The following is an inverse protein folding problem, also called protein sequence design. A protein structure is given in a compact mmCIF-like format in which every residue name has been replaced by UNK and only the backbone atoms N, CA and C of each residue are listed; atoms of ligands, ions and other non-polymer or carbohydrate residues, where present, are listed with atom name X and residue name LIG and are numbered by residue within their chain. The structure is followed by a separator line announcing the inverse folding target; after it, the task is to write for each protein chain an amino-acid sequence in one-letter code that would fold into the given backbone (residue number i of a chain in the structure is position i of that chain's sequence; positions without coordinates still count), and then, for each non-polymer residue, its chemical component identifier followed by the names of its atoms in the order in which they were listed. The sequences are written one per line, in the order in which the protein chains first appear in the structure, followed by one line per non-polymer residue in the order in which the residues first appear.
data_IF_286366564858
#
_entry.id   IF_286366564858
#
_cell.length_a   1.000
_cell.length_b   1.000
_cell.length_c   1.000
_cell.angle_alpha   90.00
_cell.angle_beta   90.00
_cell.angle_gamma   90.00
#
_symmetry.space_group_name_H-M   'P 1'
#
loop_
_entity.id
_entity.type
_entity.pdbx_description
1 polymer ?
#
# COMPACT_ATOMS: atom_id res chain seq x y z
N UNK A 1 -6.53 -37.05 -21.26
CA UNK A 1 -5.56 -36.34 -20.46
C UNK A 1 -5.73 -34.85 -19.86
N UNK A 2 -6.01 -34.50 -19.27
CA UNK A 2 -6.35 -33.55 -18.38
C UNK A 2 -5.02 -32.57 -17.94
N UNK A 3 -4.23 -32.45 -18.76
CA UNK A 3 -2.64 -31.92 -18.33
C UNK A 3 -3.26 -30.57 -17.26
N UNK A 4 -2.71 -30.61 -16.22
CA UNK A 4 -3.05 -29.27 -15.01
C UNK A 4 -2.11 -28.53 -16.13
N UNK A 5 -2.41 -27.67 -16.19
CA UNK A 5 -1.28 -26.44 -17.04
C UNK A 5 -1.38 -25.86 -15.79
N UNK A 6 0.64 -25.81 -15.72
CA UNK A 6 0.93 -25.05 -14.55
C UNK A 6 0.46 -23.34 -14.59
N UNK A 7 0.28 -22.80 -13.12
CA UNK A 7 -0.20 -21.20 -13.29
C UNK A 7 1.16 -20.49 -13.01
N UNK A 8 0.93 -18.63 -13.73
CA UNK A 8 2.47 -17.65 -13.51
C UNK A 8 1.65 -17.18 -12.50
N UNK A 9 2.60 -16.63 -11.27
CA UNK A 9 2.01 -15.36 -11.13
C UNK A 9 2.71 -14.36 -11.54
N UNK A 10 2.44 -13.10 -12.25
CA UNK A 10 3.32 -11.99 -12.12
C UNK A 10 2.23 -10.64 -11.60
N UNK A 11 3.76 -10.31 -10.62
CA UNK A 11 3.32 -9.59 -9.98
C UNK A 11 2.06 -9.86 -8.71
N UNK A 12 1.17 -9.05 -9.49
CA UNK A 12 -0.11 -9.37 -8.67
C UNK A 12 -1.24 -10.23 -9.09
N UNK A 13 -1.09 -10.84 -10.26
CA UNK A 13 -1.73 -11.17 -11.49
C UNK A 13 -1.63 -13.00 -11.63
N UNK A 14 -2.52 -13.29 -10.92
CA UNK A 14 -2.32 -15.25 -11.37
C UNK A 14 -3.21 -15.67 -12.88
N UNK A 15 -2.01 -15.97 -13.73
CA UNK A 15 -2.78 -16.82 -15.23
C UNK A 15 -2.78 -18.05 -15.03
N UNK A 16 -3.69 -18.74 -15.98
CA UNK A 16 -3.72 -20.18 -15.20
C UNK A 16 -4.25 -20.72 -16.60
N UNK A 17 -3.88 -20.28 -17.84
CA UNK A 17 -4.19 -20.74 -19.22
C UNK A 17 -3.19 -20.96 -20.04
N UNK A 18 -3.57 -22.18 -21.33
CA UNK A 18 -2.40 -22.27 -22.31
C UNK A 18 -1.34 -21.32 -22.54
N UNK A 19 -0.31 -20.97 -22.15
CA UNK A 19 0.84 -20.40 -22.64
C UNK A 19 1.78 -20.64 -23.71
N UNK A 20 2.05 -20.14 -24.85
CA UNK A 20 3.58 -20.52 -25.39
C UNK A 20 3.92 -19.34 -24.51
N UNK A 21 5.11 -20.43 -24.71
CA UNK A 21 6.95 -19.55 -23.86
C UNK A 21 7.49 -19.86 -24.72
N UNK A 22 8.65 -18.73 -25.38
CA UNK A 22 9.42 -18.16 -26.12
C UNK A 22 10.62 -17.63 -25.47
N UNK A 23 11.69 -17.85 -25.64
CA UNK A 23 12.95 -17.67 -24.87
C UNK A 23 13.68 -17.18 -26.10
N UNK A 24 14.53 -16.44 -25.81
CA UNK A 24 15.25 -15.43 -26.19
C UNK A 24 16.49 -15.21 -25.95
N UNK A 25 17.75 -15.83 -26.67
CA UNK A 25 19.14 -15.45 -25.95
C UNK A 25 19.74 -13.98 -27.00
N UNK A 26 19.19 -13.10 -26.68
CA UNK A 26 19.75 -12.18 -27.22
C UNK A 26 20.74 -11.26 -25.98
N UNK A 27 21.10 -10.04 -26.06
CA UNK A 27 21.32 -8.99 -25.27
C UNK A 27 20.91 -8.87 -24.32
N UNK A 28 19.37 -9.05 -24.19
CA UNK A 28 18.50 -9.16 -23.19
C UNK A 28 17.82 -10.68 -23.28
N UNK A 29 17.55 -11.29 -22.39
CA UNK A 29 16.66 -12.36 -21.91
C UNK A 29 15.80 -12.33 -21.70
N UNK A 30 14.93 -12.68 -22.78
CA UNK A 30 13.39 -11.93 -23.31
C UNK A 30 12.19 -13.36 -23.05
N UNK A 31 11.20 -12.97 -22.65
CA UNK A 31 10.16 -13.97 -22.45
C UNK A 31 9.24 -13.65 -23.01
N UNK A 32 8.54 -13.95 -24.00
CA UNK A 32 7.13 -13.64 -24.24
C UNK A 32 6.32 -14.93 -23.96
N UNK A 33 4.85 -14.48 -23.47
CA UNK A 33 4.12 -14.97 -23.07
C UNK A 33 3.10 -14.96 -23.57
N UNK A 34 2.28 -15.64 -24.07
CA UNK A 34 0.93 -15.24 -24.98
C UNK A 34 -0.20 -16.52 -24.73
N UNK A 35 -1.48 -16.34 -23.85
CA UNK A 35 -2.33 -16.98 -23.82
C UNK A 35 -3.60 -16.37 -23.68
N UNK A 36 -4.63 -17.26 -22.88
CA UNK A 36 -6.16 -16.55 -23.06
C UNK A 36 -6.73 -17.44 -21.96
N UNK A 37 -7.61 -16.46 -21.36
CA UNK A 37 -8.42 -16.68 -19.84
C UNK A 37 -9.47 -17.20 -20.21
N UNK A 38 -9.87 -18.69 -20.48
CA UNK A 38 -11.37 -19.17 -21.12
C UNK A 38 -11.34 -20.39 -20.16
N UNK A 39 -10.48 -21.29 -19.65
CA UNK A 39 -10.86 -22.41 -19.03
C UNK A 39 -10.22 -22.90 -17.82
N UNK A 40 -10.53 -23.34 -16.56
CA UNK A 40 -11.97 -23.54 -16.20
C UNK A 40 -12.90 -21.87 -16.52
N UNK A 41 -13.56 -22.02 -16.39
CA UNK A 41 -14.57 -20.53 -16.88
C UNK A 41 -14.33 -19.44 -15.62
N UNK A 42 -13.77 -18.61 -15.89
CA UNK A 42 -14.02 -17.24 -14.97
C UNK A 42 -15.39 -17.05 -15.04
N UNK A 43 -16.01 -15.91 -13.10
CA UNK A 43 -16.58 -15.08 -13.48
C UNK A 43 -16.48 -13.50 -14.42
N UNK A 44 -17.17 -13.48 -15.34
CA UNK A 44 -16.85 -12.21 -15.83
C UNK A 44 -16.43 -11.32 -15.30
N UNK A 45 -16.80 -10.68 -13.69
CA UNK A 45 -16.02 -9.72 -13.32
C UNK A 45 -14.57 -10.42 -12.88
N UNK A 46 -14.24 -11.65 -12.32
CA UNK A 46 -12.84 -11.59 -12.44
C UNK A 46 -12.08 -11.54 -13.95
N UNK A 47 -12.53 -12.45 -14.56
CA UNK A 47 -11.66 -12.55 -16.54
C UNK A 47 -11.91 -10.90 -16.75
N UNK A 48 -12.55 -9.37 -16.60
CA UNK A 48 -12.49 -8.20 -16.55
C UNK A 48 -11.63 -7.88 -15.98
N UNK A 49 -11.31 -8.18 -14.60
CA UNK A 49 -10.31 -7.12 -13.80
C UNK A 49 -8.91 -8.26 -13.96
N UNK A 50 -8.66 -9.50 -14.39
CA UNK A 50 -7.17 -9.81 -15.04
C UNK A 50 -7.06 -9.40 -16.14
N UNK A 51 -8.03 -8.85 -17.19
CA UNK A 51 -7.94 -8.37 -18.32
C UNK A 51 -7.22 -6.65 -18.16
N UNK A 52 -7.62 -5.76 -17.27
CA UNK A 52 -7.27 -4.76 -16.74
C UNK A 52 -6.44 -4.70 -16.02
N UNK A 53 -6.19 -5.82 -15.03
CA UNK A 53 -4.71 -5.95 -14.64
C UNK A 53 -3.32 -6.29 -15.14
N UNK A 54 -3.71 -7.02 -16.24
CA UNK A 54 -2.87 -6.99 -17.43
C UNK A 54 -2.18 -5.64 -18.47
N UNK A 55 -3.26 -4.66 -18.31
CA UNK A 55 -3.03 -3.93 -18.77
C UNK A 55 -2.48 -2.61 -18.23
N UNK A 56 -2.78 -2.69 -17.12
CA UNK A 56 -2.33 -1.51 -15.98
C UNK A 56 -0.85 -2.21 -15.64
N UNK A 57 0.44 -3.36 -16.37
CA UNK A 57 1.13 -3.82 -15.70
C UNK A 57 2.81 -2.37 -15.89
N UNK A 58 2.77 -2.32 -14.86
CA UNK A 58 4.22 -1.40 -14.92
C UNK A 58 5.11 -1.66 -15.66
N UNK A 59 5.49 -0.80 -16.46
CA UNK A 59 7.10 -1.28 -17.47
C UNK A 59 7.81 -0.90 -16.26
N UNK A 60 9.20 -1.57 -16.47
CA UNK A 60 10.81 -1.29 -16.20
C UNK A 60 10.87 -1.03 -14.85
N UNK A 61 9.71 -1.77 -13.83
CA UNK A 61 10.08 -1.82 -12.82
C UNK A 61 10.14 -3.66 -12.23
N UNK A 62 10.86 -4.14 -10.81
CA UNK A 62 10.75 -5.36 -10.83
C UNK A 62 10.20 -6.04 -10.32
N UNK A 63 9.51 -7.18 -11.45
CA UNK A 63 8.16 -7.86 -11.16
C UNK A 63 8.52 -9.31 -10.35
N UNK A 64 8.24 -9.33 -9.40
CA UNK A 64 8.59 -11.15 -9.28
C UNK A 64 7.60 -11.95 -9.97
N UNK A 65 8.13 -12.90 -10.50
CA UNK A 65 7.59 -14.18 -11.51
C UNK A 65 7.53 -15.29 -10.76
N UNK A 66 6.84 -16.21 -10.55
CA UNK A 66 6.74 -17.37 -10.13
C UNK A 66 5.67 -18.32 -11.24
N UNK A 67 5.90 -19.69 -11.45
CA UNK A 67 5.38 -20.63 -11.93
C UNK A 67 5.50 -21.82 -11.15
N UNK A 68 4.48 -22.78 -11.24
CA UNK A 68 4.23 -23.94 -10.56
C UNK A 68 5.04 -24.99 -11.25
N UNK A 69 4.39 -24.80 -12.67
CA UNK A 69 5.36 -26.06 -13.27
C UNK A 69 6.49 -25.60 -14.41
N UNK A 70 7.15 -25.02 -14.05
CA UNK A 70 8.37 -24.31 -14.84
C UNK A 70 9.41 -23.71 -13.23
N UNK A 71 9.45 -23.67 -12.34
CA UNK A 71 10.01 -23.30 -11.16
C UNK A 71 11.39 -23.00 -11.60
N UNK A 72 12.18 -23.03 -12.47
CA UNK A 72 13.90 -22.86 -13.01
C UNK A 72 13.71 -21.44 -13.51
N UNK A 73 12.69 -21.06 -13.94
CA UNK A 73 12.00 -19.61 -14.11
C UNK A 73 11.43 -18.81 -13.45
N UNK A 74 11.27 -18.68 -12.12
CA UNK A 74 11.30 -17.85 -11.29
C UNK A 74 12.24 -17.35 -11.06
N UNK A 75 12.08 -15.50 -10.90
CA UNK A 75 13.38 -14.74 -10.53
C UNK A 75 12.46 -13.21 -11.17
N UNK A 76 12.93 -12.38 -11.27
CA UNK A 76 12.55 -10.91 -11.36
C UNK A 76 12.87 -10.99 -12.71
N UNK A 77 12.05 -10.19 -13.37
CA UNK A 77 11.48 -9.71 -14.95
C UNK A 77 11.07 -8.09 -14.97
N UNK A 78 11.12 -7.79 -15.54
CA UNK A 78 10.78 -5.97 -15.59
C UNK A 78 9.38 -6.30 -17.67
N UNK A 79 8.51 -5.94 -16.96
CA UNK A 79 7.66 -5.56 -18.43
C UNK A 79 7.62 -4.79 -19.43
N UNK A 80 8.35 -5.20 -20.46
CA UNK A 80 8.84 -4.84 -21.84
C UNK A 80 6.94 -4.20 -22.35
N UNK A 81 6.53 -5.23 -22.92
CA UNK A 81 4.61 -5.03 -23.32
C UNK A 81 3.98 -5.91 -22.86
N UNK A 82 2.37 -5.41 -22.41
CA UNK A 82 1.45 -6.25 -21.93
C UNK A 82 0.04 -5.79 -23.00
N UNK A 83 -0.40 -6.79 -23.00
CA UNK A 83 -1.85 -6.31 -24.01
C UNK A 83 -2.97 -7.56 -23.72
N UNK A 84 -3.57 -7.49 -23.73
CA UNK A 84 -5.20 -8.05 -23.39
C UNK A 84 -6.18 -7.76 -24.34
N UNK A 85 -6.93 -8.55 -25.08
CA UNK A 85 -8.62 -8.64 -25.51
C UNK A 85 -9.34 -9.20 -25.41
N UNK A 86 -10.47 -8.84 -24.33
CA UNK A 86 -11.98 -9.27 -24.11
C UNK A 86 -12.43 -9.65 -25.57
N UNK A 87 -13.06 -10.45 -25.44
CA UNK A 87 -14.12 -10.96 -26.50
C UNK A 87 -15.13 -11.57 -25.88
N UNK A 88 -16.65 -11.31 -26.90
CA UNK A 88 -17.61 -11.60 -25.68
C UNK A 88 -18.65 -12.09 -27.08
N UNK A 89 -18.49 -13.79 -27.19
CA UNK A 89 -19.72 -13.98 -27.46
C UNK A 89 -21.23 -14.25 -26.92
N UNK A 90 -22.16 -13.53 -27.95
CA UNK A 90 -23.41 -13.24 -28.10
C UNK A 90 -23.99 -14.35 -26.81
N UNK A 91 -25.03 -14.11 -25.76
CA UNK A 91 -25.44 -15.60 -25.10
C UNK A 91 -24.31 -16.56 -24.98
N UNK A 92 -22.97 -16.78 -24.78
CA UNK A 92 -22.09 -17.71 -24.79
C UNK A 92 -20.96 -16.72 -23.79
N UNK A 93 -19.90 -17.55 -23.94
CA UNK A 93 -18.70 -17.06 -22.97
C UNK A 93 -17.86 -15.98 -23.40
N UNK A 94 -17.31 -15.45 -22.30
CA UNK A 94 -16.34 -14.45 -22.14
C UNK A 94 -14.71 -14.64 -22.02
N UNK A 95 -14.25 -14.80 -22.80
CA UNK A 95 -12.54 -14.71 -23.04
C UNK A 95 -11.65 -13.62 -22.88
N UNK A 96 -10.50 -13.96 -22.23
CA UNK A 96 -9.60 -12.27 -22.39
C UNK A 96 -8.18 -13.10 -23.15
N UNK A 97 -8.06 -12.97 -24.06
CA UNK A 97 -6.72 -13.34 -25.11
C UNK A 97 -5.88 -12.38 -24.55
N UNK A 98 -4.48 -12.32 -24.59
CA UNK A 98 -3.32 -11.70 -23.61
C UNK A 98 -1.72 -12.31 -24.54
N UNK A 99 -1.31 -11.34 -24.39
CA UNK A 99 0.37 -11.39 -24.73
C UNK A 99 1.02 -10.08 -23.89
N UNK A 100 2.21 -10.63 -23.02
CA UNK A 100 3.17 -10.31 -22.17
C UNK A 100 4.69 -10.47 -22.87
N UNK A 101 5.52 -9.72 -23.09
CA UNK A 101 6.58 -9.19 -23.20
C UNK A 101 7.44 -8.88 -22.20
N UNK A 102 8.05 -10.19 -21.71
CA UNK A 102 9.33 -9.53 -20.18
C UNK A 102 10.43 -9.76 -20.65
N UNK A 103 11.31 -8.95 -20.32
CA UNK A 103 13.23 -9.22 -19.69
C UNK A 103 13.29 -9.61 -18.50
N UNK A 104 14.28 -10.85 -18.12
CA UNK A 104 14.71 -11.69 -17.34
C UNK A 104 15.64 -10.51 -16.78
N UNK A 105 15.88 -10.19 -15.38
CA UNK A 105 16.61 -9.53 -14.76
C UNK A 105 17.24 -10.63 -13.76
N UNK A 106 16.77 -11.15 -13.54
CA UNK A 106 17.43 -12.73 -12.72
C UNK A 106 16.92 -13.73 -11.70
N UNK A 107 17.37 -14.44 -11.38
CA UNK A 107 17.08 -15.58 -10.36
C UNK A 107 17.54 -15.13 -8.79
N UNK A 108 16.55 -15.35 -7.88
CA UNK A 108 16.86 -14.66 -6.44
C UNK A 108 18.28 -15.24 -5.98
N UNK A 109 18.77 -15.78 -6.65
CA UNK A 109 20.47 -15.90 -6.31
C UNK A 109 21.71 -15.08 -7.39
N UNK A 110 21.18 -14.20 -8.67
CA UNK A 110 21.47 -13.88 -9.42
C UNK A 110 21.55 -12.25 -9.04
N UNK A 111 20.76 -11.90 -8.44
CA UNK A 111 20.02 -10.59 -7.85
C UNK A 111 20.10 -10.41 -6.63
N UNK A 112 19.98 -9.11 -5.87
CA UNK A 112 19.60 -8.33 -5.01
C UNK A 112 18.20 -6.96 -5.20
N UNK A 113 17.83 -6.94 -4.29
CA UNK A 113 17.21 -5.67 -4.74
C UNK A 113 17.22 -4.54 -3.95
N UNK A 114 17.39 -3.25 -4.27
CA UNK A 114 17.93 -2.04 -3.73
C UNK A 114 16.55 -1.58 -3.35
N UNK A 115 16.21 -1.13 -2.27
CA UNK A 115 15.50 0.19 -2.31
C UNK A 115 15.80 1.65 -2.16
N UNK A 116 15.95 2.51 -3.12
CA UNK A 116 16.15 3.76 -2.84
C UNK A 116 15.40 4.34 -2.51
N UNK A 117 15.79 5.08 -0.84
CA UNK A 117 15.18 5.69 -0.18
C UNK A 117 15.81 7.35 -1.00
N UNK A 118 15.01 8.01 -1.27
CA UNK A 118 15.32 9.70 -1.76
C UNK A 118 14.60 10.32 -1.06
N UNK A 119 15.14 11.52 -1.11
CA UNK A 119 14.38 12.84 -1.00
C UNK A 119 14.63 13.68 0.58
N UNK A 120 14.17 14.26 1.04
CA UNK A 120 14.33 14.68 2.77
C UNK A 120 13.18 14.16 3.11
N UNK A 121 13.91 14.77 4.68
CA UNK A 121 12.53 14.43 5.82
C UNK A 121 11.68 15.09 6.11
N UNK A 122 10.50 15.17 6.69
CA UNK A 122 9.44 16.42 6.56
C UNK A 122 9.30 17.17 6.83
N UNK A 123 9.36 18.13 6.09
CA UNK A 123 9.25 19.76 6.87
C UNK A 123 8.46 19.87 7.92
N UNK A 124 8.57 20.03 9.37
CA UNK A 124 7.95 20.49 10.25
C UNK A 124 8.13 21.43 11.05
N UNK A 125 6.93 21.85 11.62
CA UNK A 125 6.94 23.17 12.55
C UNK A 125 6.87 22.92 14.37
N UNK A 126 7.67 21.61 14.60
CA UNK A 126 8.26 20.56 15.48
C UNK A 126 9.82 20.99 16.08
N UNK A 127 10.70 21.13 14.84
CA UNK A 127 12.02 20.85 14.58
C UNK A 127 12.35 19.49 15.19
N UNK A 128 11.64 18.50 14.51
CA UNK A 128 12.07 16.91 14.56
C UNK A 128 12.54 16.51 13.84
N UNK A 129 14.03 15.70 13.90
CA UNK A 129 14.54 15.26 12.99
C UNK A 129 14.43 13.82 12.44
N UNK A 130 12.75 13.68 12.87
CA UNK A 130 12.74 12.27 11.98
C UNK A 130 13.02 10.96 12.28
N UNK A 131 12.91 9.83 11.53
CA UNK A 131 13.78 8.58 11.86
C UNK A 131 13.53 8.00 10.88
N UNK A 132 14.33 7.84 9.61
CA UNK A 132 14.51 7.53 8.82
C UNK A 132 14.14 5.91 8.90
N UNK A 133 13.46 4.79 8.48
CA UNK A 133 13.24 3.38 8.11
C UNK A 133 13.00 2.85 7.17
N UNK A 134 12.63 1.60 7.06
CA UNK A 134 12.33 0.74 5.61
C UNK A 134 12.55 -0.81 6.47
N UNK A 135 11.13 -1.22 5.61
CA UNK A 135 10.17 -2.55 5.93
C UNK A 135 10.51 -3.47 4.44
N UNK A 136 11.40 -4.28 4.57
CA UNK A 136 11.22 -4.70 3.59
C UNK A 136 10.29 -6.06 3.03
N UNK A 137 10.30 -7.15 2.19
CA UNK A 137 9.23 -7.99 2.46
C UNK A 137 9.07 -9.01 3.28
N UNK A 138 8.04 -9.59 4.03
CA UNK A 138 8.12 -11.07 4.70
C UNK A 138 8.41 -12.23 3.84
N UNK A 139 10.20 -12.48 4.93
CA UNK A 139 10.76 -13.89 4.18
C UNK A 139 11.89 -13.22 3.05
N UNK A 140 12.26 -11.74 3.40
CA UNK A 140 13.51 -11.21 2.73
C UNK A 140 14.86 -11.25 3.48
N UNK A 141 16.13 -11.67 2.52
CA UNK A 141 17.45 -11.81 3.33
C UNK A 141 18.33 -10.80 2.83
N UNK A 142 19.70 -10.91 3.70
CA UNK A 142 20.89 -10.44 3.16
C UNK A 142 20.67 -8.71 3.47
N UNK A 143 20.27 -8.20 4.44
CA UNK A 143 20.09 -6.53 4.50
C UNK A 143 21.11 -5.87 4.68
N UNK A 144 21.42 -5.04 3.85
CA UNK A 144 23.33 -4.59 4.02
C UNK A 144 22.71 -2.91 3.44
N UNK A 145 23.13 -1.71 4.45
CA UNK A 145 23.09 -0.20 4.03
C UNK A 145 24.49 0.13 4.56
N UNK A 146 25.69 -0.40 4.00
CA UNK A 146 26.78 -0.15 4.21
C UNK A 146 27.56 -0.44 5.38
N UNK A 147 27.92 0.35 6.09
CA UNK A 147 29.01 0.33 7.31
C UNK A 147 28.59 0.59 8.95
N UNK A 148 27.43 0.64 8.66
CA UNK A 148 26.43 0.66 10.10
C UNK A 148 25.04 -0.65 9.74
N UNK A 149 25.08 -0.67 10.61
CA UNK A 149 23.81 -2.00 10.80
C UNK A 149 22.49 -1.43 11.40
N UNK A 150 21.83 -1.02 11.01
CA UNK A 150 20.20 -0.19 11.18
C UNK A 150 19.81 -1.29 12.38
N UNK A 151 18.87 -0.77 13.70
CA UNK A 151 17.86 -1.38 14.53
C UNK A 151 17.33 -2.10 13.88
N UNK A 152 16.54 -2.82 14.61
CA UNK A 152 15.01 -3.42 14.06
C UNK A 152 14.08 -3.98 15.21
N UNK A 153 12.72 -4.23 13.83
CA UNK A 153 11.46 -4.41 15.43
C UNK A 153 10.99 -5.35 14.50
N UNK A 154 10.12 -6.10 15.13
CA UNK A 154 9.38 -6.80 14.23
C UNK A 154 7.69 -6.47 14.61
N UNK A 155 7.17 -6.55 13.49
CA UNK A 155 5.47 -5.83 13.75
C UNK A 155 4.97 -7.64 13.10
N UNK A 156 4.02 -8.12 13.82
CA UNK A 156 3.03 -8.68 13.69
C UNK A 156 1.77 -8.28 13.08
N UNK A 157 1.50 -8.71 11.66
CA UNK A 157 0.40 -8.46 10.78
C UNK A 157 -0.03 -9.64 10.46
N UNK A 158 -1.73 -9.53 9.66
CA UNK A 158 -2.25 -10.38 8.73
C UNK A 158 -1.27 -11.52 8.41
N UNK A 159 -0.54 -11.26 7.30
CA UNK A 159 0.21 -11.38 6.45
C UNK A 159 1.84 -12.26 7.09
N UNK A 160 1.75 -12.28 8.62
CA UNK A 160 2.72 -12.76 9.25
C UNK A 160 3.85 -11.90 10.01
N UNK A 161 4.91 -12.53 10.79
CA UNK A 161 5.80 -11.15 10.89
C UNK A 161 6.56 -10.49 10.14
N UNK A 162 6.86 -9.05 10.01
CA UNK A 162 7.48 -8.32 9.45
C UNK A 162 8.54 -7.43 9.70
N UNK A 163 9.82 -8.11 9.48
CA UNK A 163 10.93 -6.73 10.14
C UNK A 163 10.55 -5.50 9.25
N UNK A 164 11.02 -4.21 10.56
CA UNK A 164 11.29 -3.14 10.31
C UNK A 164 12.56 -2.77 10.75
N UNK A 165 12.79 -2.01 9.60
CA UNK A 165 14.91 -1.67 9.94
C UNK A 165 14.44 -0.09 10.33
N UNK A 166 15.09 0.40 11.12
CA UNK A 166 14.69 1.78 11.87
C UNK A 166 16.07 2.41 11.97
N UNK A 167 15.94 3.95 12.35
CA UNK A 167 17.39 4.66 11.62
C UNK A 167 17.81 4.26 10.72
N UNK A 168 17.76 4.12 9.47
CA UNK A 168 18.63 4.05 8.28
C UNK A 168 19.10 4.89 7.99
N UNK A 169 20.85 5.26 7.73
CA UNK A 169 21.62 5.88 7.73
C UNK A 169 21.02 7.29 6.84
N UNK A 170 21.28 8.42 6.67
CA UNK A 170 21.08 9.41 5.70
C UNK A 170 21.42 8.76 4.58
N UNK A 171 21.12 8.93 3.41
CA UNK A 171 21.63 8.78 2.05
C UNK A 171 22.52 6.93 1.66
N UNK A 172 21.57 5.95 2.28
CA UNK A 172 21.89 4.49 2.54
C UNK A 172 20.51 4.17 1.89
N UNK A 173 21.06 3.38 0.38
CA UNK A 173 20.20 2.89 -0.48
C UNK A 173 20.13 1.23 0.23
N UNK A 174 19.22 0.66 1.00
CA UNK A 174 19.39 -0.83 1.20
C UNK A 174 19.54 -1.84 0.27
N UNK A 175 19.56 -3.00 0.61
CA UNK A 175 20.15 -3.66 -0.60
C UNK A 175 19.62 -5.44 0.34
N UNK A 176 18.92 -5.96 -0.48
CA UNK A 176 18.54 -7.11 0.13
C UNK A 176 18.29 -8.07 -0.43
N UNK A 177 18.29 -9.34 -0.32
CA UNK A 177 17.96 -10.77 -1.15
C UNK A 177 16.22 -11.04 -0.49
N UNK A 178 15.84 -11.38 -1.72
CA UNK A 178 13.99 -12.27 -1.49
C UNK A 178 13.89 -12.80 -2.72
N UNK A 179 13.03 -14.03 -2.37
CA UNK A 179 12.54 -15.29 -3.17
C UNK A 179 11.77 -14.79 -3.95
N UNK A 180 11.24 -14.46 -5.22
CA UNK A 180 9.72 -14.36 -6.03
C UNK A 180 9.12 -14.27 -5.41
N UNK A 181 8.42 -15.90 -4.43
CA UNK A 181 7.65 -16.04 -4.03
C UNK A 181 7.22 -15.51 -2.73
N UNK A 182 7.98 -15.16 -2.06
CA UNK A 182 8.30 -14.19 -0.89
C UNK A 182 7.93 -12.97 -0.80
N UNK A 183 8.13 -12.25 -1.96
CA UNK A 183 8.17 -10.41 -2.63
C UNK A 183 7.19 -9.49 -2.41
N UNK A 184 5.53 -10.62 -2.48
CA UNK A 184 4.58 -10.15 -2.17
C UNK A 184 4.08 -10.48 -0.59
N UNK A 185 4.37 -11.00 0.45
CA UNK A 185 3.91 -11.26 1.61
C UNK A 185 4.24 -9.92 2.27
N UNK A 186 2.99 -9.46 3.24
CA UNK A 186 3.31 -8.07 3.77
C UNK A 186 3.15 -6.74 2.92
N UNK A 187 3.06 -7.44 1.35
CA UNK A 187 2.98 -5.61 0.76
C UNK A 187 1.50 -4.35 1.24
N UNK A 188 1.98 -3.71 0.61
CA UNK A 188 0.97 -2.91 0.29
C UNK A 188 -0.29 -3.06 -0.66
N UNK A 189 -1.78 -3.14 -0.71
CA UNK A 189 -2.42 -3.54 -1.62
C UNK A 189 -3.61 -2.85 -1.65
N UNK A 190 -4.38 -2.54 -2.93
CA UNK A 190 -5.42 -2.13 -3.31
C UNK A 190 -6.25 -3.10 -4.04
N UNK A 191 -7.48 -3.26 -3.12
CA UNK A 191 -8.31 -4.17 -3.39
C UNK A 191 -9.59 -3.49 -4.09
N UNK A 192 -10.43 -3.94 -5.30
CA UNK A 192 -11.44 -3.67 -5.34
C UNK A 192 -12.38 -4.91 -5.02
N UNK A 193 -12.79 -4.29 -4.02
CA UNK A 193 -14.12 -5.00 -3.20
C UNK A 193 -15.91 -5.38 -3.60
N UNK A 194 -16.00 -4.73 -4.87
CA UNK A 194 -17.18 -4.68 -5.50
C UNK A 194 -17.25 -6.19 -6.38
N UNK A 195 -16.32 -6.83 -6.19
CA UNK A 195 -16.24 -8.20 -7.64
C UNK A 195 -16.11 -9.46 -6.65
N UNK A 196 -17.11 -10.42 -7.00
CA UNK A 196 -17.89 -10.76 -6.44
C UNK A 196 -17.40 -12.40 -5.88
N UNK A 197 -15.54 -12.02 -5.63
CA UNK A 197 -14.51 -13.27 -4.59
C UNK A 197 -15.31 -12.23 -3.23
N UNK A 198 -15.07 -12.72 -2.07
CA UNK A 198 -15.75 -12.63 -1.10
C UNK A 198 -13.87 -11.93 -0.21
N UNK A 199 -13.04 -11.79 -1.33
CA UNK A 199 -11.95 -11.40 -1.12
C UNK A 199 -11.90 -9.93 -1.76
N UNK A 200 -12.76 -9.38 -2.74
CA UNK A 200 -11.76 -8.71 -3.53
C UNK A 200 -10.91 -9.02 -5.07
N UNK A 201 -10.43 -8.03 -5.66
CA UNK A 201 -9.52 -8.15 -6.56
C UNK A 201 -8.38 -7.36 -5.91
N UNK A 202 -7.39 -7.74 -5.84
CA UNK A 202 -6.30 -6.89 -5.69
C UNK A 202 -5.59 -6.41 -7.30
N UNK A 203 -5.58 -4.91 -7.23
CA UNK A 203 -5.44 -4.28 -8.58
C UNK A 203 -4.11 -3.88 -8.69
N UNK A 204 -3.58 -4.26 -10.08
CA UNK A 204 -1.91 -3.94 -10.55
C UNK A 204 -2.24 -2.48 -11.14
N UNK A 205 -0.64 -1.94 -11.03
CA UNK A 205 -1.19 -0.44 -11.67
C UNK A 205 -1.33 0.49 -11.05
N UNK A 206 -1.67 1.55 -11.74
CA UNK A 206 -2.29 3.31 -11.38
C UNK A 206 -3.58 3.38 -12.55
N UNK A 207 -3.80 2.80 -13.59
CA UNK A 207 -4.69 2.49 -14.37
C UNK A 207 -6.23 1.79 -14.87
N UNK A 208 -6.97 1.86 -13.56
CA UNK A 208 -7.97 0.92 -13.06
C UNK A 208 -8.78 1.93 -12.53
N UNK A 209 -9.99 1.42 -13.40
CA UNK A 209 -10.89 2.34 -12.17
C UNK A 209 -10.86 1.51 -10.86
N UNK A 210 -11.36 2.36 -9.69
CA UNK A 210 -11.59 1.97 -8.18
C UNK A 210 -13.17 2.78 -8.06
N UNK A 211 -13.61 1.56 -7.80
CA UNK A 211 -15.44 1.78 -6.79
C UNK A 211 -15.38 2.70 -6.07
N UNK A 212 -16.20 3.88 -5.93
CA UNK A 212 -15.54 5.17 -4.79
C UNK A 212 -16.04 4.47 -3.49
N UNK A 213 -16.94 3.19 -3.36
CA UNK A 213 -17.08 2.58 -1.99
C UNK A 213 -16.78 1.21 -1.33
N UNK A 214 -16.25 0.88 -2.49
CA UNK A 214 -16.04 -0.60 -2.23
C UNK A 214 -14.64 -0.74 -2.92
N UNK A 215 -13.82 -0.61 -2.19
CA UNK A 215 -12.34 -0.72 -1.66
C UNK A 215 -11.68 -0.89 -0.49
N UNK A 216 -10.38 -1.51 -0.91
CA UNK A 216 -9.63 -1.71 0.43
C UNK A 216 -8.26 -1.32 0.15
N UNK A 217 -7.42 -0.65 1.33
CA UNK A 217 -6.06 -0.27 1.12
C UNK A 217 -5.47 -0.56 2.47
N UNK A 218 -4.26 -1.36 2.39
CA UNK A 218 -4.11 -2.31 3.76
C UNK A 218 -2.43 -2.60 2.90
N UNK A 219 -1.77 -3.12 4.27
CA UNK A 219 -0.50 -3.60 4.33
C UNK A 219 -0.24 -4.25 5.32
N UNK A 220 -1.42 -5.29 5.12
CA UNK A 220 -1.55 -6.37 6.50
C UNK A 220 -1.08 -6.02 7.92
N UNK A 221 -0.57 -4.51 8.15
CA UNK A 221 -0.76 -4.22 10.29
C UNK A 221 -2.08 -3.09 10.08
N UNK A 222 -2.37 -2.25 9.17
CA UNK A 222 -3.63 -1.33 9.49
C UNK A 222 -3.78 -1.54 8.15
N UNK A 223 -5.06 -1.39 7.54
CA UNK A 223 -6.19 -1.32 6.62
C UNK A 223 -7.54 -0.38 6.26
N UNK A 224 -7.55 -0.02 5.74
CA UNK A 224 -8.43 1.39 5.31
C UNK A 224 -9.72 0.94 4.18
N UNK A 225 -11.10 1.28 5.04
CA UNK A 225 -12.37 0.83 4.05
C UNK A 225 -13.05 1.93 4.39
N UNK A 226 -13.79 2.03 3.24
CA UNK A 226 -15.00 2.73 2.88
C UNK A 226 -16.09 2.86 4.20
N UNK A 227 -16.22 3.67 4.91
CA UNK A 227 -17.59 3.42 6.04
C UNK A 227 -18.82 3.73 5.13
N UNK A 228 -20.12 3.13 5.78
CA UNK A 228 -21.01 3.74 5.06
C UNK A 228 -21.53 5.26 5.08
N UNK A 229 -21.07 5.43 5.83
CA UNK A 229 -21.36 7.17 6.26
C UNK A 229 -20.43 7.97 5.64
N UNK A 230 -20.50 8.97 4.95
CA UNK A 230 -19.63 9.68 4.05
C UNK A 230 -18.96 10.08 4.50
N UNK A 231 -17.87 10.52 4.45
CA UNK A 231 -16.88 11.31 4.99
C UNK A 231 -16.12 10.59 6.34
N UNK A 232 -16.57 9.11 6.50
CA UNK A 232 -15.99 8.41 7.55
C UNK A 232 -14.88 7.68 6.98
N UNK A 233 -13.64 7.66 7.69
CA UNK A 233 -12.79 6.24 7.31
C UNK A 233 -13.21 5.26 8.75
N UNK A 234 -12.58 4.32 8.15
CA UNK A 234 -12.83 2.74 8.64
C UNK A 234 -11.20 2.29 8.67
N UNK A 235 -10.59 2.75 9.90
CA UNK A 235 -9.00 2.73 10.02
C UNK A 235 -9.25 1.38 10.94
N UNK A 236 -8.21 0.23 10.21
CA UNK A 236 -8.27 -1.16 10.82
C UNK A 236 -6.86 -1.35 11.58
N UNK A 237 -6.90 -1.88 12.69
CA UNK A 237 -5.14 -2.23 13.09
C UNK A 237 -5.53 -3.79 13.46
N UNK A 238 -4.22 -4.39 13.10
CA UNK A 238 -4.36 -5.83 12.93
C UNK A 238 -3.29 -6.15 14.40
N UNK A 239 -3.76 -6.27 15.29
CA UNK A 239 -3.32 -6.84 16.71
C UNK A 239 -3.67 -7.78 17.70
N UNK A 240 -3.02 -8.82 18.14
CA UNK A 240 -3.48 -9.77 18.91
C UNK A 240 -4.32 -11.17 18.33
N UNK A 241 -3.82 -10.74 16.60
CA UNK A 241 -4.32 -11.50 15.52
C UNK A 241 -5.91 -11.30 15.18
N UNK A 242 -5.91 -10.21 15.16
CA UNK A 242 -7.39 -10.07 15.08
C UNK A 242 -7.13 -8.13 14.20
N UNK A 243 -8.34 -7.73 13.18
CA UNK A 243 -8.56 -6.35 13.13
C UNK A 243 -9.28 -5.73 13.77
N UNK A 244 -8.96 -4.95 14.32
CA UNK A 244 -9.39 -3.79 15.06
C UNK A 244 -9.76 -2.45 14.72
N UNK A 245 -11.10 -1.58 14.54
CA UNK A 245 -11.58 -0.54 13.88
C UNK A 245 -11.59 0.48 14.93
N UNK A 246 -11.19 1.32 14.14
CA UNK A 246 -11.56 2.78 14.50
C UNK A 246 -12.16 3.72 13.62
N UNK A 247 -13.29 4.40 13.36
CA UNK A 247 -13.47 5.23 12.68
C UNK A 247 -13.27 6.75 12.73
N UNK A 248 -12.74 7.20 11.78
CA UNK A 248 -12.26 8.83 11.49
C UNK A 248 -13.29 9.52 10.74
N UNK A 249 -14.06 10.74 11.32
CA UNK A 249 -14.62 11.93 10.65
C UNK A 249 -13.45 12.64 9.82
N UNK A 250 -13.90 12.87 8.69
CA UNK A 250 -12.91 13.78 7.82
C UNK A 250 -13.94 15.27 7.58
N UNK A 251 -13.40 16.36 7.92
CA UNK A 251 -14.53 17.70 7.70
C UNK A 251 -13.58 18.80 7.18
N UNK A 252 -14.79 19.70 6.26
CA UNK A 252 -14.43 20.40 5.71
C UNK A 252 -15.04 21.51 6.40
N UNK A 253 -14.66 22.85 6.85
CA UNK A 253 -15.72 23.82 7.17
C UNK A 253 -16.66 23.11 8.72
N UNK A 254 -16.14 22.65 8.97
CA UNK A 254 -17.07 21.70 9.97
C UNK A 254 -17.65 20.94 10.03
N UNK A 255 -18.16 20.80 9.04
CA UNK A 255 -18.91 19.49 8.50
C UNK A 255 -18.15 18.51 7.95
N UNK A 256 -18.75 17.27 8.30
CA UNK A 256 -18.44 15.83 7.24
C UNK A 256 -18.38 15.91 5.70
N UNK A 257 -17.64 15.82 5.16
CA UNK A 257 -17.75 15.64 3.67
C UNK A 257 -18.63 14.71 3.28
N UNK A 258 -19.81 14.79 2.50
CA UNK A 258 -20.99 14.84 2.21
C UNK A 258 -21.36 13.40 1.52
N UNK A 259 -20.42 13.37 0.67
CA UNK A 259 -19.86 11.91 -0.36
C UNK A 259 -18.89 12.34 -1.33
N UNK A 260 -18.04 11.12 -1.45
CA UNK A 260 -17.04 11.02 -2.50
C UNK A 260 -17.63 10.50 -3.46
N UNK A 261 -16.64 10.96 -4.96
CA UNK A 261 -18.01 10.92 -6.39
C UNK A 261 -17.09 10.48 -7.36
N UNK A 262 -15.40 10.50 -6.44
CA UNK A 262 -14.21 9.26 -7.36
C UNK A 262 -13.49 8.50 -6.38
N UNK A 263 -12.71 7.67 -6.59
CA UNK A 263 -11.56 7.34 -5.90
C UNK A 263 -11.02 6.83 -6.95
N UNK A 264 -9.36 7.33 -7.05
CA UNK A 264 -8.19 7.39 -8.01
C UNK A 264 -7.21 6.55 -7.01
N UNK A 265 -5.94 5.74 -8.06
CA UNK A 265 -5.04 5.15 -7.72
C UNK A 265 -3.91 6.47 -8.12
N UNK A 266 -2.56 6.82 -6.99
CA UNK A 266 -2.04 7.66 -7.63
C UNK A 266 -0.45 6.80 -8.08
N UNK A 267 -0.30 5.62 -7.19
CA UNK A 267 0.54 4.94 -6.83
C UNK A 267 -0.45 3.78 -6.14
N UNK A 268 0.71 2.73 -6.46
CA UNK A 268 0.54 0.92 -6.57
C UNK A 268 1.54 0.26 -6.40
N UNK A 269 2.65 0.45 -5.90
CA UNK A 269 3.62 -0.36 -5.55
C UNK A 269 4.10 -1.03 -4.42
N UNK A 270 4.21 -2.26 -4.43
CA UNK A 270 4.17 -3.48 -3.11
C UNK A 270 4.51 -2.65 -2.13
N UNK A 271 5.68 -1.25 -2.16
CA UNK A 271 6.25 -1.26 -0.84
C UNK A 271 5.73 0.27 -0.25
N UNK A 272 4.49 0.82 -1.39
CA UNK A 272 3.90 2.08 -1.38
C UNK A 272 2.61 2.35 -2.35
N UNK A 273 1.39 1.95 -1.73
CA UNK A 273 0.24 2.66 -2.40
C UNK A 273 -0.29 3.73 -1.78
N UNK A 274 -0.88 4.49 -2.61
CA UNK A 274 -1.61 5.94 -2.90
C UNK A 274 -3.06 6.26 -3.48
N UNK A 275 -3.97 6.59 -2.68
CA UNK A 275 -5.16 6.16 -3.17
C UNK A 275 -5.79 7.65 -3.00
N UNK A 276 -6.73 8.74 -3.84
CA UNK A 276 -6.74 9.99 -3.96
C UNK A 276 -8.39 9.73 -3.98
N UNK A 277 -9.68 10.08 -3.02
CA UNK A 277 -10.51 10.45 -2.84
C UNK A 277 -11.48 12.12 -3.44
N UNK A 278 -12.06 11.92 -4.10
CA UNK A 278 -12.44 13.28 -4.56
C UNK A 278 -14.07 13.73 -4.26
N UNK A 279 -13.99 15.00 -3.74
CA UNK A 279 -15.84 15.09 -3.16
C UNK A 279 -16.02 16.54 -4.17
N UNK A 280 -17.02 16.71 -4.53
CA UNK A 280 -17.64 18.21 -4.70
C UNK A 280 -17.40 19.32 -3.75
N UNK A 281 -17.62 20.38 -3.84
CA UNK A 281 -17.20 21.85 -3.16
C UNK A 281 -18.47 22.55 -4.18
N UNK A 282 -18.93 23.40 -3.71
CA UNK A 282 -19.12 24.80 -4.22
C UNK A 282 -18.89 26.42 -3.37
N UNK A 283 -17.86 27.07 -3.61
CA UNK A 283 -16.53 26.68 -5.27
C UNK A 283 -15.60 25.22 -4.78
N UNK A 284 -15.30 24.74 -5.66
CA UNK A 284 -14.47 24.34 -5.87
C UNK A 284 -14.20 22.79 -5.69
N UNK A 285 -13.58 21.97 -5.26
CA UNK A 285 -13.68 20.33 -4.76
C UNK A 285 -12.68 20.12 -3.59
N UNK A 286 -13.31 18.84 -2.69
CA UNK A 286 -12.28 18.60 -1.45
C UNK A 286 -11.22 17.50 -2.55
N UNK A 287 -10.49 17.39 -1.81
CA UNK A 287 -9.14 15.86 -2.19
C UNK A 287 -8.69 15.35 -1.02
N UNK A 288 -8.85 14.02 -0.62
CA UNK A 288 -8.30 13.55 0.36
C UNK A 288 -7.29 12.26 -0.42
N UNK A 289 -6.33 12.69 -0.07
CA UNK A 289 -4.95 10.93 -0.48
C UNK A 289 -4.61 10.57 0.68
N UNK A 290 -4.85 9.35 0.29
CA UNK A 290 -4.44 8.55 1.36
C UNK A 290 -2.76 7.95 1.14
N UNK A 291 -2.28 7.48 1.94
CA UNK A 291 -0.98 6.94 1.64
C UNK A 291 -0.65 5.57 2.53
N UNK A 292 -0.08 4.78 2.24
CA UNK A 292 0.22 3.44 3.34
C UNK A 292 1.29 3.20 2.52
N UNK A 293 2.27 2.64 3.72
CA UNK A 293 3.69 2.31 3.28
C UNK A 293 3.43 0.44 4.24
N UNK A 294 4.60 -0.03 3.31
CA UNK A 294 4.57 -1.74 3.70
C UNK A 294 5.41 -1.36 5.26
N UNK A 295 4.97 -2.29 6.45
CA UNK A 295 5.24 -2.23 7.82
C UNK A 295 5.04 -0.88 8.40
N UNK A 296 4.20 0.47 7.71
CA UNK A 296 3.85 1.35 8.36
C UNK A 296 2.52 0.84 9.65
N UNK A 297 2.79 1.26 10.99
CA UNK A 297 1.47 1.64 11.56
C UNK A 297 0.79 2.31 11.32
N UNK A 298 0.89 3.21 10.61
CA UNK A 298 0.44 4.73 10.43
C UNK A 298 -0.16 4.54 9.03
N UNK A 299 -1.34 5.73 8.55
CA UNK A 299 -2.26 6.40 7.46
C UNK A 299 -1.66 7.38 7.34
N UNK A 300 -1.20 8.39 6.34
CA UNK A 300 -0.84 9.07 6.05
C UNK A 300 -1.95 10.07 5.32
N UNK A 301 -2.70 11.13 5.30
CA UNK A 301 -3.26 11.38 4.93
C UNK A 301 -3.18 13.44 3.98
N UNK A 302 -3.45 13.25 3.44
CA UNK A 302 -3.14 14.66 2.58
C UNK A 302 -4.94 15.46 2.11
N UNK A 303 -5.44 16.23 3.38
CA UNK A 303 -6.72 16.96 3.03
C UNK A 303 -6.33 17.73 2.44
N UNK A 304 -7.10 18.41 1.05
CA UNK A 304 -6.94 19.78 0.45
C UNK A 304 -8.84 20.24 0.01
N UNK A 305 -8.49 21.54 0.10
CA UNK A 305 -9.82 22.15 -0.41
C UNK A 305 -9.90 23.07 -1.14
N UNK A 306 -10.71 23.56 -1.65
CA UNK A 306 -10.38 24.64 -3.04
C UNK A 306 -10.21 26.38 -1.86
N UNK A 307 -10.41 26.62 -1.11
CA UNK A 307 -10.82 27.38 -0.29
C UNK A 307 -10.15 27.39 0.92
N UNK A 308 -9.76 28.08 1.83
CA UNK A 308 -9.58 28.49 2.87
C UNK A 308 -10.51 28.28 3.94
N UNK A 309 -10.81 27.01 4.83
CA UNK A 309 -11.51 26.43 6.07
C UNK A 309 -11.10 25.78 7.20
N UNK A 310 -11.90 25.29 8.31
CA UNK A 310 -10.98 24.37 9.03
C UNK A 310 -11.53 23.37 8.45
N UNK A 311 -9.97 22.76 8.74
CA UNK A 311 -10.10 21.15 8.01
C UNK A 311 -9.98 20.06 9.47
N UNK A 312 -10.61 19.17 9.65
CA UNK A 312 -10.22 18.35 10.89
C UNK A 312 -10.39 16.92 10.09
N UNK A 313 -9.47 15.80 10.65
CA UNK A 313 -9.57 14.34 11.24
C UNK A 313 -9.59 13.94 12.23
N UNK A 314 -10.54 13.28 13.16
CA UNK A 314 -10.73 13.31 14.51
C UNK A 314 -11.67 12.04 14.53
N UNK A 315 -11.62 11.05 15.79
CA UNK A 315 -12.28 9.92 16.05
C UNK A 315 -13.98 10.24 15.60
N UNK A 316 -15.01 9.47 15.30
CA UNK A 316 -16.15 9.48 15.48
C UNK A 316 -16.31 8.81 17.38
N UNK A 317 -15.91 8.59 17.84
CA UNK A 317 -16.03 8.07 19.32
C UNK A 317 -14.79 8.58 19.74
N UNK A 318 -15.74 9.67 20.63
CA UNK A 318 -14.66 10.59 21.49
C UNK A 318 -13.31 9.51 22.44
N UNK A 319 -12.66 9.56 22.52
CA UNK A 319 -11.61 8.70 23.36
C UNK A 319 -10.99 10.20 24.21
N UNK A 320 -10.48 10.05 25.43
CA UNK A 320 -9.69 10.77 26.13
C UNK A 320 -8.36 10.81 26.21
N UNK A 321 -7.64 12.09 25.62
CA UNK A 321 -6.54 12.51 24.47
C UNK A 321 -6.02 13.24 25.14
N UNK A 322 -4.62 13.20 25.42
CA UNK A 322 -3.69 14.13 25.27
C UNK A 322 -2.64 14.68 24.42
N UNK A 323 -2.46 16.03 23.82
CA UNK A 323 -1.85 16.84 23.02
C UNK A 323 -0.76 17.11 23.86
N UNK A 324 0.41 16.75 23.34
CA UNK A 324 1.84 17.63 23.42
C UNK A 324 2.02 18.63 22.32
N UNK A 325 1.25 19.98 22.59
CA UNK A 325 1.35 20.57 20.97
C UNK A 325 2.74 20.77 20.62
N UNK A 326 3.73 20.49 21.53
CA UNK A 326 4.86 20.71 21.09
C UNK A 326 5.88 19.76 20.29
N UNK A 327 5.02 18.06 20.78
CA UNK A 327 5.43 17.19 20.18
C UNK A 327 4.59 16.61 18.72
N UNK A 328 3.80 17.25 18.11
CA UNK A 328 2.95 17.08 16.92
C UNK A 328 2.37 15.90 16.84
N UNK A 329 2.08 15.43 17.64
CA UNK A 329 0.91 14.80 18.09
C UNK A 329 -0.38 14.87 19.04
N UNK A 330 -1.35 13.66 18.97
CA UNK A 330 -2.19 13.68 19.77
C UNK A 330 -2.05 12.15 20.06
N UNK A 331 -2.66 11.58 21.36
CA UNK A 331 -2.74 10.40 22.13
C UNK A 331 -3.50 9.84 22.73
N UNK A 332 -4.53 8.44 22.82
CA UNK A 332 -5.65 8.14 23.67
C UNK A 332 -4.17 8.13 25.16
N UNK A 333 -5.20 9.08 26.18
CA UNK A 333 -4.42 8.40 27.87
C UNK A 333 -4.71 6.99 28.03
N UNK A 334 -6.04 6.09 28.32
CA UNK A 334 -6.28 5.28 28.03
C UNK A 334 -6.23 3.99 26.93
N UNK A 335 -5.72 3.15 27.42
CA UNK A 335 -5.55 1.96 26.50
C UNK A 335 -7.28 1.61 26.09
N UNK A 336 -7.66 1.07 24.73
CA UNK A 336 -9.02 0.52 24.46
C UNK A 336 -9.34 -0.42 25.18
N UNK A 337 -10.43 -1.00 24.76
CA UNK A 337 -11.07 -2.48 24.95
C UNK A 337 -9.68 -3.69 23.99
N UNK A 338 -9.15 -3.09 23.16
CA UNK A 338 -8.01 -3.97 22.79
C UNK A 338 -6.80 -3.91 23.10
N UNK A 339 -6.58 -2.81 24.13
CA UNK A 339 -5.35 -2.83 24.99
C UNK A 339 -4.23 -1.69 24.01
N UNK A 340 -4.75 -1.23 23.00
CA UNK A 340 -4.24 -0.64 21.92
C UNK A 340 -4.81 1.10 22.56
N UNK A 341 -3.74 2.44 21.86
CA UNK A 341 -4.02 3.60 21.83
C UNK A 341 -4.68 4.15 20.17
N UNK A 342 -5.48 5.03 20.05
CA UNK A 342 -4.88 5.88 19.24
C UNK A 342 -4.02 6.85 18.87
N UNK A 343 -3.36 7.50 18.01
CA UNK A 343 -2.40 8.27 18.20
C UNK A 343 -2.55 9.00 16.53
N UNK A 344 -2.33 10.44 16.51
CA UNK A 344 -2.88 11.24 15.46
C UNK A 344 -1.87 12.35 15.42
N UNK A 345 -1.51 12.88 14.29
CA UNK A 345 -0.69 14.33 14.37
C UNK A 345 -0.59 14.45 12.95
N UNK A 346 0.50 15.58 12.18
CA UNK A 346 0.39 16.24 11.51
C UNK A 346 2.10 17.02 11.37
N UNK A 347 2.89 16.74 10.29
CA UNK A 347 4.19 17.64 10.64
C UNK A 347 3.99 19.15 10.44
N UNK A 348 2.67 19.41 10.51
CA UNK A 348 2.28 21.24 10.57
C UNK A 348 2.05 21.60 11.53
N UNK A 349 1.54 22.51 12.33
CA UNK A 349 1.36 23.32 13.16
C UNK A 349 -0.45 22.76 13.17
N UNK A 350 -1.39 22.42 14.21
CA UNK A 350 -2.59 22.00 14.22
C UNK A 350 -2.80 22.33 15.99
N UNK A 351 -4.44 22.20 15.67
CA UNK A 351 -5.07 22.23 17.08
C UNK A 351 -5.34 20.59 17.63
N UNK A 352 -5.25 20.27 18.29
CA UNK A 352 -5.51 19.05 18.49
C UNK A 352 -7.68 18.92 18.75
N UNK A 353 -7.94 18.07 18.36
CA UNK A 353 -9.76 17.70 18.34
C UNK A 353 -10.05 17.34 19.88
N UNK A 354 -11.13 17.90 20.49
CA UNK A 354 -11.46 16.92 21.54
C UNK A 354 -11.73 15.92 21.24
N UNK A 355 -12.47 15.09 20.29
CA UNK A 355 -12.71 13.42 19.80
C UNK A 355 -11.69 12.71 20.27
N UNK A 356 -10.08 13.63 19.99
CA UNK A 356 -9.23 13.10 19.36
C UNK A 356 -8.64 12.81 17.89
N UNK A 357 -7.41 13.87 17.62
CA UNK A 357 -7.44 13.71 16.19
C UNK A 357 -6.75 15.06 16.27
N UNK A 358 -6.44 15.71 14.93
CA UNK A 358 -6.22 16.92 14.04
C UNK A 358 -6.78 17.34 13.66
N UNK A 359 -6.93 19.17 13.83
CA UNK A 359 -7.73 20.24 13.30
C UNK A 359 -6.76 21.31 13.09
N UNK A 360 -7.05 21.85 11.73
CA UNK A 360 -6.36 23.20 11.41
C UNK A 360 -7.65 24.31 10.65
N UNK A 361 -7.34 25.54 11.14
CA UNK A 361 -8.42 26.52 11.04
C UNK A 361 -7.54 27.48 9.84
N UNK A 362 -8.58 27.79 8.97
CA UNK A 362 -8.51 28.64 8.08
C UNK A 362 -7.22 28.67 6.75
N UNK A 363 -7.22 27.64 6.79
CA UNK A 363 -6.39 26.35 5.38
C UNK A 363 -6.66 25.83 4.75
N UNK A 364 -6.02 26.10 3.35
CA UNK A 364 -6.68 25.00 2.28
C UNK A 364 -6.18 23.58 2.39
N UNK A 365 -5.17 23.37 3.13
CA UNK A 365 -4.77 22.01 2.70
C UNK A 365 -4.24 21.18 4.74
N UNK A 366 -4.66 20.30 5.39
CA UNK A 366 -4.07 19.49 6.08
C UNK A 366 -3.27 18.15 5.93
N UNK A 367 -2.19 17.96 6.35
CA UNK A 367 -1.51 16.88 6.09
C UNK A 367 -1.73 16.10 7.52
N UNK A 368 -1.66 14.83 7.47
CA UNK A 368 -2.30 14.32 8.97
C UNK A 368 -1.08 12.74 8.76
N UNK A 369 -1.79 11.88 9.64
CA UNK A 369 -1.45 10.41 9.94
C UNK A 369 -2.50 9.84 11.35
N UNK A 370 -2.80 8.72 10.81
CA UNK A 370 -3.78 8.12 11.58
C UNK A 370 -3.07 7.00 12.01
N UNK A 371 -2.56 6.84 13.54
CA UNK A 371 -1.63 5.36 13.92
C UNK A 371 -2.75 5.09 14.92
N UNK A 372 -2.01 3.34 15.25
CA UNK A 372 -2.08 2.89 16.64
C UNK A 372 -0.82 2.62 16.89
N UNK A 373 -0.98 2.75 18.42
CA UNK A 373 0.02 2.40 19.52
C UNK A 373 -0.30 0.96 20.44
N UNK A 374 0.61 0.15 19.39
CA UNK A 374 0.03 -0.98 19.63
C UNK A 374 0.78 -1.55 20.81
N UNK A 375 -0.23 -2.18 21.59
CA UNK A 375 -0.19 -3.03 23.38
C UNK A 375 0.11 -1.38 24.34
N UNK A 376 -0.05 0.04 23.49
CA UNK A 376 -1.07 1.46 24.37
C UNK A 376 0.32 1.32 25.44
N UNK A 377 -0.02 1.56 26.36
CA UNK A 377 0.87 2.33 27.58
C UNK A 377 2.31 1.36 27.39
N UNK A 378 2.22 -0.33 27.07
CA UNK A 378 3.23 -0.98 27.14
C UNK A 378 3.84 -1.42 25.98
N UNK A 379 3.37 -0.65 24.92
CA UNK A 379 4.10 -0.93 23.36
C UNK A 379 5.47 -0.60 23.37
N UNK A 380 6.06 -1.08 22.53
CA UNK A 380 7.75 -1.50 22.44
C UNK A 380 7.99 -0.34 21.70
N UNK A 381 8.76 -0.12 21.46
CA UNK A 381 10.23 0.78 20.74
C UNK A 381 9.76 0.87 19.25
N UNK A 382 9.29 2.07 18.82
CA UNK A 382 9.20 2.13 17.79
C UNK A 382 7.27 1.40 17.25
N UNK A 383 6.85 1.13 18.31
CA UNK A 383 5.18 1.65 17.97
C UNK A 383 4.90 2.58 18.84
N UNK A 384 5.46 2.76 20.03
CA UNK A 384 5.28 4.09 20.74
C UNK A 384 5.19 5.41 19.61
N UNK A 385 3.71 6.22 20.63
CA UNK A 385 3.33 7.13 19.79
C UNK A 385 4.60 8.42 19.56
N UNK A 386 5.59 8.32 20.02
CA UNK A 386 6.82 9.08 19.64
C UNK A 386 7.14 8.79 18.52
N UNK A 387 7.98 7.07 18.69
CA UNK A 387 8.26 6.42 17.49
C UNK A 387 7.72 6.07 15.80
N UNK A 388 6.18 6.06 16.01
CA UNK A 388 5.01 6.22 14.78
C UNK A 388 5.40 7.90 14.35
N UNK A 389 4.95 9.13 15.16
CA UNK A 389 5.55 10.26 14.77
C UNK A 389 6.90 10.85 14.32
N UNK A 390 8.19 9.79 14.54
CA UNK A 390 9.66 9.75 14.24
C UNK A 390 9.12 9.25 12.70
N UNK A 391 8.60 8.28 12.81
CA UNK A 391 8.44 6.91 11.67
C UNK A 391 7.93 8.08 10.36
N UNK A 392 6.93 8.95 10.61
CA UNK A 392 6.07 9.77 9.88
C UNK A 392 6.93 10.60 8.95
N UNK A 393 7.91 11.64 10.08
CA UNK A 393 8.53 12.50 9.81
C UNK A 393 9.61 12.05 8.54
N UNK A 394 10.39 10.86 9.01
CA UNK A 394 12.02 10.35 8.88
C UNK A 394 10.95 9.43 7.39
N UNK A 395 9.73 9.51 6.89
CA UNK A 395 9.61 8.53 5.76
C UNK A 395 9.87 9.26 4.50
N UNK A 396 10.99 8.35 4.12
CA UNK A 396 11.19 8.75 2.58
C UNK A 396 10.57 8.16 1.25
N UNK A 397 10.95 8.43 0.07
CA UNK A 397 10.34 7.92 -0.96
C UNK A 397 10.87 7.03 -1.28
N UNK A 398 10.55 5.60 -1.89
CA UNK A 398 11.15 4.50 -2.02
C UNK A 398 10.83 4.29 -3.71
N UNK A 399 12.00 3.77 -3.78
CA UNK A 399 11.73 3.07 -5.48
C UNK A 399 12.92 1.71 -5.56
N UNK A 400 12.16 0.30 -6.03
CA UNK A 400 12.84 -0.36 -5.52
C UNK A 400 13.58 -1.48 -6.98
N UNK A 401 15.11 -1.43 -6.72
CA UNK A 401 14.86 -2.34 -8.62
C UNK A 401 16.16 -3.25 -7.79
N UNK A 402 16.75 -3.97 -9.20
CA UNK A 402 17.52 -4.94 -9.27
C UNK A 402 18.60 -4.76 -9.66
N UNK A 403 19.57 -4.95 -8.70
CA UNK A 403 21.18 -5.50 -8.53
C UNK A 403 21.77 -6.59 -9.10
N UNK A 404 22.83 -6.59 -9.74
CA UNK A 404 23.41 -7.75 -9.49
C UNK A 404 23.96 -8.02 -8.17
N UNK A 405 24.42 -9.30 -7.96
CA UNK A 405 24.53 -9.26 -6.63
C UNK A 405 26.67 -9.60 -7.02
#
# INVERSE_FOLDING_TARGET
MTGTWGTVQLSRTTLRETFTVAEGSSDARTLDLDGQESNPPLTRSVLVARHDNILAMEQGVPLPVTWTDKPERNGYYSVKTAGAALREYVNDTVTSSWKIALERLGAASEVDLQSRLTGVVRLNDFSLTGETWHAPPIGHTTYYTGATSPSTMTRTGADGAMTVYRSIPTNASPRWGCDPAAYLAGRVRINDTLAATGTGFEIEGTEQPLPVAAWTLGNALVNIVPSASAGVLDVQAYTGGAWHSKLWNVTVGGANVAAWDSAAILRNDPEQCVLRLTAPRSPGRVTLDLTLRRGSRTVEGYLQSGAAATLAVYLRTTETNTSVAASGYVVATNNDADGNKFAAGSARSFTAHANGGVSKTSTATLDFWLGVVAGGSSAVSGDAATDLRNMYIGALAEQTYTVRR
#
